data_IF_374380260682
#
_entry.id   IF_374380260682
#
_cell.length_a   1.000
_cell.length_b   1.000
_cell.length_c   1.000
_cell.angle_alpha   90.00
_cell.angle_beta   90.00
_cell.angle_gamma   90.00
#
_symmetry.space_group_name_H-M   'P 1'
#
loop_
_entity.id
_entity.type
_entity.pdbx_description
1 polymer ?
#
# COMPACT_ATOMS: atom_id res chain seq x y z
N UNK A 1 15.94 3.45 8.13
CA UNK A 1 14.78 4.15 7.57
C UNK A 1 13.62 3.52 7.89
N UNK A 2 12.63 4.30 8.42
CA UNK A 2 11.37 3.94 9.21
C UNK A 2 10.36 3.35 7.78
N UNK A 3 9.27 3.59 8.22
CA UNK A 3 7.97 2.84 7.11
C UNK A 3 6.69 3.35 7.54
N UNK A 4 6.22 4.42 6.51
CA UNK A 4 4.85 4.84 7.00
C UNK A 4 3.50 4.32 5.82
N UNK A 5 3.07 3.26 6.77
CA UNK A 5 1.95 2.49 6.34
C UNK A 5 0.55 3.67 5.77
N UNK A 6 0.26 3.51 4.99
CA UNK A 6 -0.59 4.89 4.13
C UNK A 6 -2.08 3.89 3.60
N UNK A 7 -3.00 4.10 3.96
CA UNK A 7 -4.69 3.40 3.36
C UNK A 7 -4.96 5.11 2.42
N UNK A 8 -5.78 4.68 1.52
CA UNK A 8 -6.05 5.79 0.95
C UNK A 8 -7.49 5.09 0.22
N UNK A 9 -8.92 5.91 1.05
CA UNK A 9 -10.09 5.62 0.47
C UNK A 9 -10.26 6.42 -0.65
N UNK A 10 -10.35 5.50 -1.62
CA UNK A 10 -10.69 5.40 -3.18
C UNK A 10 -11.97 6.91 -3.34
N UNK A 11 -12.94 6.83 -3.03
CA UNK A 11 -13.84 7.73 -3.20
C UNK A 11 -13.93 9.27 -2.61
N UNK A 12 -12.99 9.03 -1.67
CA UNK A 12 -12.93 10.72 -0.97
C UNK A 12 -11.76 11.21 -1.31
N UNK A 13 -10.45 10.56 -1.84
CA UNK A 13 -9.07 10.74 -2.31
C UNK A 13 -8.41 11.16 -0.59
N UNK A 14 -9.14 10.74 0.91
CA UNK A 14 -8.39 10.76 1.47
C UNK A 14 -7.25 9.81 2.49
N UNK A 15 -6.23 10.23 2.69
CA UNK A 15 -5.13 9.37 2.99
C UNK A 15 -5.02 9.39 4.26
N UNK A 16 -5.31 7.94 5.09
CA UNK A 16 -5.17 8.02 6.43
C UNK A 16 -4.06 7.08 7.00
N UNK A 17 -3.03 7.60 7.60
CA UNK A 17 -1.36 7.09 8.14
C UNK A 17 -2.15 6.03 8.82
N UNK A 18 -2.19 4.74 8.51
CA UNK A 18 -2.43 3.46 9.48
C UNK A 18 -1.14 3.61 10.50
N UNK A 19 -0.07 3.32 10.45
CA UNK A 19 0.76 3.07 11.62
C UNK A 19 2.18 3.89 10.99
N UNK A 20 3.41 3.89 11.42
CA UNK A 20 4.71 4.21 11.21
C UNK A 20 5.69 3.22 12.06
N UNK A 21 6.59 2.15 11.47
CA UNK A 21 7.49 1.67 11.29
C UNK A 21 8.84 2.15 11.97
N UNK A 22 9.37 1.97 13.31
CA UNK A 22 10.67 2.06 13.41
C UNK A 22 11.56 1.41 13.04
N UNK A 23 11.18 0.53 11.36
CA UNK A 23 11.72 -0.43 10.75
C UNK A 23 11.84 -0.14 8.90
N UNK A 24 12.62 -0.30 8.29
CA UNK A 24 11.67 -0.53 6.79
C UNK A 24 11.32 -1.91 6.90
N UNK A 25 10.11 -1.78 6.08
CA UNK A 25 8.93 -3.15 5.74
C UNK A 25 8.53 -2.50 4.38
N UNK A 26 8.08 -3.50 4.13
CA UNK A 26 7.72 -3.46 2.08
C UNK A 26 6.43 -4.77 1.67
N UNK A 27 6.12 -4.01 0.68
CA UNK A 27 4.93 -4.89 0.07
C UNK A 27 3.78 -5.15 0.93
N UNK A 28 2.96 -4.23 1.20
CA UNK A 28 2.04 -4.14 2.16
C UNK A 28 1.17 -4.79 1.09
N UNK A 29 0.24 -5.50 1.44
CA UNK A 29 -1.41 -6.01 1.08
C UNK A 29 -2.23 -6.09 1.96
N UNK A 30 -3.36 -6.41 1.64
CA UNK A 30 -4.59 -6.59 2.04
C UNK A 30 -4.42 -7.91 2.19
N UNK A 31 -5.07 -8.77 3.45
CA UNK A 31 -5.04 -10.54 3.32
C UNK A 31 -6.47 -10.31 4.19
N UNK A 32 -7.11 -11.65 4.57
CA UNK A 32 -7.57 -12.03 5.62
C UNK A 32 -6.96 -13.45 6.28
N UNK A 33 -6.98 -13.11 7.63
CA UNK A 33 -6.59 -14.08 8.52
C UNK A 33 -7.85 -13.85 9.90
N UNK A 34 -8.68 -14.99 9.66
CA UNK A 34 -9.44 -16.06 10.15
C UNK A 34 -10.59 -14.94 9.68
N UNK A 35 -11.42 -14.37 8.14
CA UNK A 35 -12.29 -13.80 7.75
C UNK A 35 -11.67 -11.98 8.58
N UNK A 36 -10.91 -12.11 9.05
CA UNK A 36 -10.81 -10.57 9.45
C UNK A 36 -9.49 -9.82 8.84
N UNK A 37 -9.52 -8.59 7.81
CA UNK A 37 -8.85 -8.19 7.11
C UNK A 37 -7.53 -7.38 7.86
N UNK A 38 -6.56 -7.70 7.23
CA UNK A 38 -5.38 -7.42 8.04
C UNK A 38 -4.00 -6.94 6.75
N UNK A 39 -3.04 -6.48 7.27
CA UNK A 39 -2.64 -5.64 6.49
C UNK A 39 -1.37 -6.68 6.30
N UNK A 40 -1.14 -7.43 5.50
CA UNK A 40 0.41 -8.42 5.58
C UNK A 40 1.77 -7.34 4.55
N UNK A 41 2.58 -7.30 5.39
CA UNK A 41 4.05 -6.66 4.33
C UNK A 41 5.17 -7.31 5.03
N UNK A 42 6.69 -7.09 4.59
CA UNK A 42 7.41 -8.04 4.48
C UNK A 42 8.72 -7.30 5.05
N UNK A 43 9.56 -7.87 5.97
CA UNK A 43 10.66 -7.02 6.66
C UNK A 43 11.93 -7.98 6.47
N UNK A 44 12.89 -7.81 5.53
CA UNK A 44 14.33 -9.04 5.11
C UNK A 44 13.73 -10.32 5.42
N UNK A 45 12.59 -10.46 4.16
CA UNK A 45 12.52 -11.94 4.02
C UNK A 45 11.63 -12.41 5.17
N UNK A 46 11.33 -12.38 5.96
CA UNK A 46 9.99 -11.91 7.35
C UNK A 46 8.91 -11.54 7.08
N UNK A 47 7.78 -12.01 6.59
CA UNK A 47 6.36 -11.48 6.70
C UNK A 47 5.81 -11.33 7.94
N UNK A 48 5.45 -10.40 8.23
CA UNK A 48 4.36 -9.57 9.28
C UNK A 48 2.70 -9.15 9.22
N UNK A 49 2.27 -9.98 9.73
CA UNK A 49 0.51 -9.11 9.85
C UNK A 49 0.69 -7.69 10.85
N UNK A 50 -0.04 -6.94 10.22
CA UNK A 50 -0.78 -5.79 11.17
C UNK A 50 -2.37 -5.87 11.11
N UNK A 51 -2.83 -6.14 12.40
CA UNK A 51 -4.13 -6.13 12.18
C UNK A 51 -4.62 -4.76 12.40
N UNK A 52 -6.03 -4.63 11.66
CA UNK A 52 -6.51 -3.34 11.60
C UNK A 52 -7.52 -3.05 12.69
N UNK A 53 -7.86 -3.92 13.14
CA UNK A 53 -8.95 -4.35 14.72
C UNK A 53 -8.40 -3.59 15.73
N UNK A 54 -6.85 -3.39 16.27
CA UNK A 54 -6.05 -3.67 17.47
C UNK A 54 -4.83 -2.62 17.11
N UNK A 55 -4.51 -2.84 15.50
CA UNK A 55 -3.29 -2.08 15.26
C UNK A 55 -1.96 -2.56 15.80
N UNK A 56 -2.03 -4.36 16.08
CA UNK A 56 -0.95 -5.15 16.70
C UNK A 56 -0.28 -5.22 15.24
N UNK A 57 1.07 -6.07 15.57
CA UNK A 57 1.69 -6.30 14.76
C UNK A 57 2.57 -7.60 15.17
N UNK A 58 2.38 -8.80 14.36
CA UNK A 58 2.82 -10.02 14.52
C UNK A 58 4.10 -11.04 13.31
N UNK A 59 4.28 -11.51 13.53
CA UNK A 59 5.22 -12.23 12.85
C UNK A 59 4.68 -12.99 12.52
N UNK A 60 4.25 -13.44 10.89
CA UNK A 60 3.33 -14.47 10.41
C UNK A 60 4.34 -16.07 10.87
N UNK A 61 3.38 -16.40 10.96
CA UNK A 61 3.87 -18.28 11.27
C UNK A 61 3.50 -18.76 9.83
N UNK A 62 4.47 -19.93 9.62
CA UNK A 62 4.68 -20.35 7.97
C UNK A 62 3.45 -21.13 7.79
N UNK A 63 2.82 -21.83 8.87
CA UNK A 63 1.56 -22.86 8.98
C UNK A 63 0.48 -21.95 8.58
N UNK A 64 0.30 -20.53 8.66
CA UNK A 64 -0.83 -19.61 8.58
C UNK A 64 -1.11 -19.76 7.39
N UNK A 65 -2.71 -20.00 7.27
CA UNK A 65 -2.91 -19.94 5.39
C UNK A 65 -3.86 -18.60 5.62
N UNK A 66 -3.41 -17.87 4.42
CA UNK A 66 -3.59 -16.50 4.24
C UNK A 66 -4.91 -16.34 3.07
N UNK A 67 -5.80 -15.77 2.89
CA UNK A 67 -6.42 -15.90 1.57
C UNK A 67 -6.40 -14.14 1.15
N UNK A 68 -6.28 -14.00 0.09
CA UNK A 68 -5.93 -12.68 -0.49
C UNK A 68 -7.45 -12.08 -1.20
N UNK A 69 -7.43 -10.46 -0.93
CA UNK A 69 -9.13 -10.24 -1.14
C UNK A 69 -8.85 -10.62 -3.08
N UNK A 70 -9.87 -11.36 -3.82
CA UNK A 70 -10.14 -10.79 -5.60
C UNK A 70 -10.29 -9.35 -5.69
N UNK A 71 -9.34 -8.11 -6.14
CA UNK A 71 -9.99 -6.97 -6.14
C UNK A 71 -11.48 -7.38 -7.69
N UNK A 72 -11.81 -6.04 -7.70
CA UNK A 72 -13.35 -6.51 -8.76
C UNK A 72 -12.51 -6.45 -9.64
N UNK A 73 -13.57 -7.08 -10.95
CA UNK A 73 -13.29 -7.33 -12.26
C UNK A 73 -12.68 -5.83 -13.11
N UNK A 74 -11.51 -6.13 -13.75
CA UNK A 74 -10.95 -4.87 -14.28
C UNK A 74 -10.42 -3.77 -13.70
N UNK A 75 -10.14 -4.18 -12.33
CA UNK A 75 -9.52 -2.95 -11.12
C UNK A 75 -8.51 -3.47 -10.75
N UNK A 76 -7.23 -2.75 -11.21
CA UNK A 76 -6.26 -3.17 -10.82
C UNK A 76 -5.18 -1.52 -10.02
N UNK A 77 -4.13 -1.74 -9.15
CA UNK A 77 -3.43 -0.44 -8.77
C UNK A 77 -1.90 -0.78 -9.41
N UNK A 78 -1.45 0.60 -10.24
CA UNK A 78 -0.38 0.61 -10.43
C UNK A 78 0.94 1.28 -10.37
N UNK A 79 2.12 1.02 -9.71
CA UNK A 79 2.85 2.45 -9.72
C UNK A 79 3.46 3.07 -10.65
N UNK A 80 3.41 4.56 -10.99
CA UNK A 80 4.34 4.93 -11.83
C UNK A 80 5.05 5.56 -11.72
N UNK A 81 6.49 5.41 -12.23
CA UNK A 81 7.51 6.52 -11.60
C UNK A 81 7.11 7.33 -12.60
N UNK A 82 7.39 8.91 -11.95
CA UNK A 82 7.69 9.95 -12.41
C UNK A 82 8.67 10.87 -11.99
N UNK A 83 9.99 10.47 -11.80
CA UNK A 83 11.00 11.24 -11.75
C UNK A 83 11.77 9.88 -11.23
N UNK A 84 13.25 10.05 -11.91
CA UNK A 84 14.20 9.37 -11.44
C UNK A 84 15.52 9.99 -10.53
N UNK A 85 15.41 10.43 -9.17
CA UNK A 85 16.33 10.96 -8.35
C UNK A 85 17.09 10.04 -7.56
N UNK A 86 17.79 9.19 -7.84
CA UNK A 86 18.95 8.39 -6.82
C UNK A 86 17.85 6.95 -6.93
N UNK A 87 18.15 6.65 -5.48
CA UNK A 87 17.51 5.59 -4.85
C UNK A 87 15.76 5.87 -4.00
N UNK A 88 15.22 6.82 -4.38
CA UNK A 88 13.95 7.41 -4.11
C UNK A 88 13.38 7.44 -5.23
N UNK A 89 11.91 6.97 -5.58
CA UNK A 89 11.16 7.37 -6.94
C UNK A 89 10.07 8.56 -6.54
N UNK A 90 9.71 9.35 -6.76
CA UNK A 90 9.00 10.16 -7.30
C UNK A 90 7.68 9.16 -7.62
N UNK A 91 6.69 8.58 -7.13
CA UNK A 91 6.08 7.76 -8.24
C UNK A 91 4.01 8.16 -8.00
N UNK A 92 3.86 7.80 -8.92
CA UNK A 92 1.85 8.33 -9.06
C UNK A 92 1.31 6.74 -7.94
N UNK A 93 0.45 6.87 -7.58
CA UNK A 93 -0.17 5.59 -7.31
C UNK A 93 -1.90 5.65 -7.98
N UNK A 94 -1.59 4.76 -9.42
CA UNK A 94 -2.96 4.99 -10.06
C UNK A 94 -3.93 3.48 -10.16
N UNK A 95 -4.66 4.16 -10.03
CA UNK A 95 -6.20 3.25 -10.14
C UNK A 95 -6.63 3.10 -11.57
N UNK A 96 -6.46 1.98 -12.04
CA UNK A 96 -7.54 1.78 -13.66
C UNK A 96 -8.42 0.85 -13.37
N UNK A 97 -8.97 1.36 -14.29
CA UNK A 97 -10.79 0.75 -14.38
C UNK A 97 -10.82 0.76 -15.82
N UNK A 98 -11.77 -0.11 -16.11
CA UNK A 98 -11.86 -0.27 -17.97
C UNK A 98 -12.74 1.15 -18.10
N UNK A 99 -13.25 2.03 -17.53
CA UNK A 99 -13.52 3.55 -17.83
C UNK A 99 -12.93 4.89 -17.87
N UNK A 100 -11.15 4.37 -17.21
CA UNK A 100 -10.29 5.22 -17.43
C UNK A 100 -9.41 4.76 -15.67
N UNK A 101 -8.37 5.42 -16.10
CA UNK A 101 -6.96 5.71 -14.98
C UNK A 101 -7.35 7.18 -14.31
N UNK A 102 -7.21 6.38 -13.07
CA UNK A 102 -7.30 7.87 -11.59
C UNK A 102 -5.79 7.62 -10.80
N UNK A 103 -5.41 9.02 -10.48
CA UNK A 103 -4.32 9.25 -9.96
C UNK A 103 -4.79 9.34 -8.74
N UNK A 104 -4.85 8.31 -7.40
CA UNK A 104 -5.21 8.71 -6.41
C UNK A 104 -4.25 9.39 -5.35
N UNK A 105 -2.77 9.50 -5.65
CA UNK A 105 -2.03 9.95 -4.75
C UNK A 105 -0.70 10.33 -5.72
N UNK A 106 -0.24 11.18 -4.89
CA UNK A 106 1.56 10.94 -5.18
C UNK A 106 2.54 11.12 -4.35
N UNK A 107 3.54 10.58 -4.20
CA UNK A 107 4.61 9.82 -3.24
C UNK A 107 6.00 9.48 -3.32
N UNK A 108 7.10 9.39 -2.36
CA UNK A 108 8.22 9.38 -2.57
C UNK A 108 8.12 7.93 -2.05
N UNK A 109 8.59 6.73 -2.89
CA UNK A 109 8.75 5.33 -3.21
C UNK A 109 9.37 5.13 -3.57
N UNK A 110 9.27 3.09 -3.66
CA UNK A 110 9.79 2.70 -4.50
C UNK A 110 9.04 1.46 -4.77
N UNK A 111 9.39 0.54 -6.27
CA UNK A 111 8.32 -0.47 -6.54
C UNK A 111 8.16 -1.37 -5.38
N UNK A 112 8.60 -1.66 -4.47
CA UNK A 112 8.19 -2.24 -2.81
C UNK A 112 7.18 -1.74 -2.30
N UNK A 113 6.93 -0.30 -2.84
CA UNK A 113 5.94 0.54 -1.88
C UNK A 113 4.39 -0.04 -1.81
N UNK A 114 4.08 -0.54 -2.87
CA UNK A 114 2.77 -1.77 -3.04
C UNK A 114 3.40 -3.45 -2.96
N UNK A 115 2.56 -4.31 -2.23
CA UNK A 115 2.20 -5.65 -2.73
C UNK A 115 1.42 -6.17 -3.87
N UNK A 116 1.70 -7.24 -4.04
CA UNK A 116 0.46 -8.23 -5.19
C UNK A 116 -0.66 -7.88 -4.80
N UNK A 117 -1.21 -7.78 -3.04
CA UNK A 117 -3.03 -7.74 -3.50
C UNK A 117 -3.00 -6.28 -2.96
N UNK A 118 -2.49 -4.98 -3.39
CA UNK A 118 -2.91 -3.43 -2.26
C UNK A 118 -4.53 -3.00 -2.26
N UNK A 119 -5.50 -3.77 -2.92
CA UNK A 119 -6.81 -3.34 -2.62
C UNK A 119 -7.77 -3.92 -1.40
N UNK A 120 -8.20 -3.44 -0.90
CA UNK A 120 -9.21 -4.10 0.31
C UNK A 120 -10.28 -4.87 -0.27
N UNK A 121 -11.03 -5.62 0.40
CA UNK A 121 -12.37 -6.25 -0.30
C UNK A 121 -13.34 -5.63 -0.42
N UNK A 122 -13.49 -5.00 -0.41
CA UNK A 122 -14.65 -3.86 -0.64
C UNK A 122 -14.08 -3.20 -2.00
N UNK A 123 -12.86 -3.25 -2.13
CA UNK A 123 -11.94 -2.50 -3.65
C UNK A 123 -12.56 -1.05 -3.04
N UNK A 124 -12.34 -0.21 -1.76
CA UNK A 124 -12.46 0.88 -1.06
C UNK A 124 -10.90 1.29 -0.99
N UNK A 125 -10.36 0.87 -0.68
CA UNK A 125 -9.01 1.32 0.32
C UNK A 125 -7.70 0.95 -0.98
N UNK A 126 -6.91 1.64 -0.53
CA UNK A 126 -5.42 1.02 -1.17
C UNK A 126 -4.60 1.20 -0.18
N UNK A 127 -3.72 -0.13 -0.20
CA UNK A 127 -3.02 0.02 1.25
C UNK A 127 -1.55 -0.06 0.54
N UNK A 128 -0.26 1.25 0.92
CA UNK A 128 1.03 1.37 0.33
C UNK A 128 1.92 1.59 1.39
N UNK A 129 2.99 1.77 1.30
CA UNK A 129 3.97 2.13 2.11
C UNK A 129 4.50 3.41 1.23
N UNK A 130 4.80 4.56 1.81
CA UNK A 130 4.87 6.04 1.58
C UNK A 130 5.34 7.16 2.20
N UNK A 131 6.34 8.14 1.62
CA UNK A 131 6.49 9.42 2.25
C UNK A 131 5.80 10.36 1.51
N UNK A 132 5.25 11.23 2.14
CA UNK A 132 4.54 12.29 1.57
C UNK A 132 5.81 13.19 0.86
N UNK A 133 5.51 13.53 0.00
CA UNK A 133 6.16 14.17 -0.93
C UNK A 133 6.61 15.67 -0.65
N UNK A 134 7.80 16.28 -0.59
CA UNK A 134 8.20 17.48 -0.04
C UNK A 134 7.39 18.50 -0.86
N UNK A 135 7.13 19.42 -0.21
CA UNK A 135 7.02 20.97 -0.84
C UNK A 135 7.80 21.40 -2.00
N UNK A 136 6.98 21.48 -3.08
CA UNK A 136 8.06 21.75 -3.98
C UNK A 136 7.67 20.83 -5.36
N UNK A 137 7.13 19.70 -5.31
CA UNK A 137 7.51 18.40 -6.05
C UNK A 137 5.42 18.16 -6.56
N UNK A 138 4.93 18.63 -5.79
CA UNK A 138 3.76 18.07 -5.81
C UNK A 138 3.12 18.60 -7.81
N UNK A 139 3.68 19.68 -7.96
CA UNK A 139 3.20 20.13 -9.20
C UNK A 139 3.41 19.92 -10.40
N UNK A 140 2.22 19.23 -11.33
CA UNK A 140 2.12 19.34 -12.58
C UNK A 140 3.13 20.24 -13.47
N UNK A 141 4.03 19.75 -14.24
CA UNK A 141 4.48 21.11 -15.34
C UNK A 141 3.43 20.22 -16.49
#
# INVERSE_FOLDING_TARGET
MRSYLNIIDITSSREIRAAEFGFYAEKPSFCLLYDNECILFERGNIKYIFSLADGSISKLKAETKLAFPAPPDGVNICLQALSDAGDTVYTALTLRRPDGDTVLCRFMGTVNSIGEHPLSRDGRHVVFFGYPCPKGLDTPE
#
